data_IF_032761258379
#
_entry.id   IF_032761258379
#
_cell.length_a   1.000
_cell.length_b   1.000
_cell.length_c   1.000
_cell.angle_alpha   90.00
_cell.angle_beta   90.00
_cell.angle_gamma   90.00
#
_symmetry.space_group_name_H-M   'P 1'
#
loop_
_entity.id
_entity.type
_entity.pdbx_description
1 polymer ?
#
# COMPACT_ATOMS: atom_id res chain seq x y z
N UNK A 1 11.16 32.38 -15.55
CA UNK A 1 10.48 31.11 -13.92
C UNK A 1 9.59 29.80 -14.38
N UNK A 2 10.84 29.19 -14.49
CA UNK A 2 9.69 27.72 -15.28
C UNK A 2 9.79 26.92 -13.84
N UNK A 3 8.92 26.53 -13.33
CA UNK A 3 8.38 25.62 -12.24
C UNK A 3 9.36 23.76 -12.28
N UNK A 4 9.82 23.70 -11.67
CA UNK A 4 10.70 22.22 -12.00
C UNK A 4 9.29 21.10 -11.69
N UNK A 5 9.11 20.37 -13.02
CA UNK A 5 8.55 19.25 -13.44
C UNK A 5 8.60 18.20 -12.18
N UNK A 6 7.28 18.28 -11.39
CA UNK A 6 7.51 17.47 -10.20
C UNK A 6 7.95 15.73 -11.03
N UNK A 7 9.17 15.37 -10.31
CA UNK A 7 9.96 13.81 -10.20
C UNK A 7 7.97 13.49 -9.70
N UNK A 8 7.48 12.89 -10.39
CA UNK A 8 6.59 11.98 -10.42
C UNK A 8 6.73 10.80 -9.82
N UNK A 9 6.85 10.72 -8.39
CA UNK A 9 7.00 9.33 -7.90
C UNK A 9 5.59 8.01 -8.16
N UNK A 10 6.41 7.09 -8.17
CA UNK A 10 5.26 6.44 -9.32
C UNK A 10 3.93 5.95 -7.96
N UNK A 11 2.81 6.04 -8.42
CA UNK A 11 1.50 5.63 -7.21
C UNK A 11 2.03 4.06 -6.40
N UNK A 12 1.72 4.60 -5.00
CA UNK A 12 2.04 3.09 -4.52
C UNK A 12 1.28 1.92 -5.09
N UNK A 13 1.75 0.92 -4.96
CA UNK A 13 0.94 -0.39 -5.40
C UNK A 13 0.35 -0.46 -4.70
N UNK A 14 -1.53 -1.06 -5.29
CA UNK A 14 -2.35 -1.17 -4.18
C UNK A 14 -3.06 -2.11 -4.74
N UNK A 15 -3.55 -3.17 -3.67
CA UNK A 15 -3.69 -4.34 -3.02
C UNK A 15 -5.07 -4.36 -2.29
N UNK A 16 -6.40 -4.90 -2.88
CA UNK A 16 -7.17 -5.41 -2.08
C UNK A 16 -7.11 -6.54 -1.17
N UNK A 17 -8.20 -6.34 -0.06
CA UNK A 17 -7.96 -7.56 1.09
C UNK A 17 -9.65 -7.11 1.32
N UNK A 18 -10.56 -8.61 1.90
CA UNK A 18 -11.25 -8.85 2.23
C UNK A 18 -11.71 -8.33 3.69
N UNK A 19 -10.38 -8.32 4.54
CA UNK A 19 -10.22 -7.93 5.74
C UNK A 19 -9.42 -7.44 6.25
N UNK A 20 -9.78 -6.61 7.35
CA UNK A 20 -8.92 -5.82 7.73
C UNK A 20 -7.54 -5.59 8.57
N UNK A 21 -7.08 -6.80 9.06
CA UNK A 21 -6.05 -7.80 9.32
C UNK A 21 -5.45 -8.60 8.14
N UNK A 22 -3.94 -8.09 7.56
CA UNK A 22 -3.72 -8.16 6.41
C UNK A 22 -2.06 -8.50 6.79
N UNK A 23 -1.30 -9.46 6.00
CA UNK A 23 0.41 -9.60 6.09
C UNK A 23 0.75 -9.40 4.59
N UNK A 24 1.75 -8.52 5.04
CA UNK A 24 2.69 -8.44 3.81
C UNK A 24 4.16 -8.88 3.99
N UNK A 25 4.26 -9.76 3.08
CA UNK A 25 5.74 -10.69 2.93
C UNK A 25 6.96 -9.96 2.10
N UNK A 26 6.51 -8.35 1.56
CA UNK A 26 7.44 -8.11 0.45
C UNK A 26 7.37 -8.55 -0.38
N UNK A 27 8.54 -8.43 -1.42
CA UNK A 27 8.67 -8.77 -2.92
C UNK A 27 9.93 -9.55 -3.21
N UNK A 28 9.63 -11.24 -2.72
CA UNK A 28 11.04 -12.54 -2.43
C UNK A 28 12.31 -11.96 -3.77
N UNK A 29 11.19 -11.28 -5.10
CA UNK A 29 12.28 -11.20 -6.32
C UNK A 29 12.93 -10.13 -6.87
N UNK A 30 12.90 -8.83 -5.97
CA UNK A 30 12.97 -7.80 -6.76
C UNK A 30 13.45 -6.42 -6.17
N UNK A 31 13.77 -6.39 -4.58
CA UNK A 31 14.58 -5.92 -3.92
C UNK A 31 14.37 -5.10 -2.78
N UNK A 32 13.07 -5.26 -2.23
CA UNK A 32 12.57 -4.49 -0.77
C UNK A 32 12.44 -5.39 -0.07
N UNK A 33 12.47 -6.73 0.20
CA UNK A 33 12.13 -8.11 0.66
C UNK A 33 12.06 -7.51 2.08
N UNK A 34 10.73 -7.36 3.13
CA UNK A 34 10.71 -7.35 4.56
C UNK A 34 10.43 -8.43 4.82
N UNK A 35 10.66 -8.91 6.41
CA UNK A 35 9.97 -9.93 7.09
C UNK A 35 8.34 -9.93 6.85
N UNK A 36 7.52 -10.84 7.20
CA UNK A 36 6.02 -11.16 7.52
C UNK A 36 6.29 -9.56 8.43
N UNK A 37 5.10 -8.91 7.75
CA UNK A 37 4.31 -8.01 9.04
C UNK A 37 2.95 -8.23 8.67
N UNK A 38 2.63 -7.64 9.86
CA UNK A 38 0.98 -7.93 10.18
C UNK A 38 0.30 -6.44 10.18
N UNK A 39 -0.53 -6.00 9.17
CA UNK A 39 -0.84 -4.64 8.96
C UNK A 39 -2.20 -4.54 9.36
N UNK A 40 -2.88 -3.51 10.38
CA UNK A 40 -4.02 -3.33 10.45
C UNK A 40 -4.44 -2.41 9.44
N UNK A 41 -5.60 -2.29 8.90
CA UNK A 41 -6.58 -1.52 8.18
C UNK A 41 -7.37 -0.73 9.02
N UNK A 42 -7.54 0.63 9.20
CA UNK A 42 -7.91 1.36 10.02
C UNK A 42 -9.04 1.87 9.21
N UNK A 43 -10.13 3.21 10.31
CA UNK A 43 -11.66 3.10 9.61
C UNK A 43 -11.46 3.99 8.30
N UNK A 44 -10.29 4.46 7.64
CA UNK A 44 -10.01 4.88 6.79
C UNK A 44 -10.16 3.96 5.28
N UNK A 45 -10.03 2.65 5.61
CA UNK A 45 -10.42 1.85 5.00
C UNK A 45 -8.98 1.43 3.88
N UNK A 46 -8.48 1.74 4.57
CA UNK A 46 -6.58 1.78 3.24
C UNK A 46 -5.75 1.66 5.02
N UNK A 47 -4.46 0.68 4.70
CA UNK A 47 -3.12 0.92 5.62
C UNK A 47 -2.00 0.42 4.05
N UNK A 48 -0.82 1.22 4.60
CA UNK A 48 0.22 1.07 3.87
C UNK A 48 1.59 0.55 4.43
N UNK A 49 2.06 -0.42 3.88
CA UNK A 49 3.24 -1.03 4.34
C UNK A 49 4.27 -0.12 4.40
N UNK A 50 4.86 -0.34 5.77
CA UNK A 50 6.08 0.80 6.11
C UNK A 50 7.34 0.80 5.40
N UNK A 51 7.50 -0.77 4.71
CA UNK A 51 8.41 -1.46 3.92
C UNK A 51 8.62 -0.92 2.20
N UNK A 52 8.15 -1.89 1.83
CA UNK A 52 7.79 -1.60 0.60
C UNK A 52 6.68 -0.95 -0.44
N UNK A 53 6.01 -0.30 0.07
CA UNK A 53 5.14 0.98 0.19
C UNK A 53 3.81 0.53 -1.02
N UNK A 54 3.28 -0.52 -0.56
CA UNK A 54 2.53 -1.76 -0.84
C UNK A 54 0.87 -1.16 -0.06
N UNK A 55 0.24 -0.51 -0.63
CA UNK A 55 -1.14 0.02 -0.11
C UNK A 55 -2.14 -1.45 0.15
N UNK A 56 -2.88 -1.32 1.31
CA UNK A 56 -3.82 -2.51 1.32
C UNK A 56 -5.49 -1.44 1.52
N UNK A 57 -6.28 -2.01 0.60
CA UNK A 57 -7.63 -1.62 1.07
C UNK A 57 -8.42 -2.68 0.71
N UNK A 58 -9.34 -2.08 2.13
CA UNK A 58 -10.51 -3.06 2.53
C UNK A 58 -11.82 -3.32 1.08
N UNK A 59 -11.98 -4.25 1.33
CA UNK A 59 -12.96 -3.97 -0.10
C UNK A 59 -14.17 -3.94 0.87
N UNK A 60 -15.22 -3.00 0.07
CA UNK A 60 -16.11 -1.90 0.02
C UNK A 60 -16.18 -0.90 1.45
N UNK A 61 -14.73 -0.76 1.73
CA UNK A 61 -14.38 0.20 2.43
C UNK A 61 -14.32 1.71 1.71
N UNK A 62 -14.15 2.50 2.61
CA UNK A 62 -14.22 3.95 2.48
C UNK A 62 -13.23 4.29 1.39
N UNK A 63 -12.08 3.63 1.45
CA UNK A 63 -11.05 3.76 -0.05
C UNK A 63 -11.01 2.89 -1.11
N UNK A 64 -11.98 2.01 -0.99
CA UNK A 64 -12.50 1.27 -2.38
C UNK A 64 -13.24 2.00 -3.53
N UNK A 65 -12.14 2.46 -4.41
CA UNK A 65 -12.90 3.62 -5.46
C UNK A 65 -13.03 2.80 -6.25
N UNK A 66 -12.81 1.09 -6.78
CA UNK A 66 -13.02 0.66 -7.99
C UNK A 66 -14.73 0.31 -8.52
#
# INVERSE_FOLDING_TARGET
MTAPRALAIPAPETYVTDTARVFCDGDEQGGDGHPRVWIQIDASGFADCSYCDRRFILAGGPADRR
#
